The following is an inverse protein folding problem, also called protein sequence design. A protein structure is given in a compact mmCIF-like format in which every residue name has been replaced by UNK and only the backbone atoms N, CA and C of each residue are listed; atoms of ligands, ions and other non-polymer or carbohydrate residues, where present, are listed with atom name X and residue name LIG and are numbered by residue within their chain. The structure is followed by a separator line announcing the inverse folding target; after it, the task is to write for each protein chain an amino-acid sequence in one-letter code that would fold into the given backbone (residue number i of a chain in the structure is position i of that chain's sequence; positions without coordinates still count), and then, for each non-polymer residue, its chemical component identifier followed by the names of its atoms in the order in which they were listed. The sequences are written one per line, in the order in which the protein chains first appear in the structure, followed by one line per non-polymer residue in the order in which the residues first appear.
data_IF_587925573168
#
_entry.id   IF_587925573168
#
_cell.length_a   1.000
_cell.length_b   1.000
_cell.length_c   1.000
_cell.angle_alpha   90.00
_cell.angle_beta   90.00
_cell.angle_gamma   90.00
#
_symmetry.space_group_name_H-M   'P 1'
#
loop_
_entity.id
_entity.type
_entity.pdbx_description
1 polymer ?
#
# COMPACT_ATOMS: atom_id res chain seq x y z
N UNK A 1 -4.89 -5.84 45.11
CA UNK A 1 -5.20 -6.32 43.67
C UNK A 1 -5.82 -5.13 42.87
N UNK A 2 -7.46 -4.51 43.09
CA UNK A 2 -7.80 -3.64 42.83
C UNK A 2 -6.88 -2.06 41.84
N UNK A 3 -5.67 -1.79 42.18
CA UNK A 3 -4.78 -0.58 42.12
C UNK A 3 -4.20 -1.24 40.64
N UNK A 4 -3.70 -2.62 41.02
CA UNK A 4 -2.91 -3.20 39.42
C UNK A 4 -3.82 -2.91 38.47
N UNK A 5 -5.09 -3.68 38.40
CA UNK A 5 -6.30 -3.82 37.65
C UNK A 5 -6.27 -2.31 36.50
N UNK A 6 -6.18 -1.34 37.44
CA UNK A 6 -6.82 0.05 36.58
C UNK A 6 -5.78 0.36 36.12
N UNK A 7 -4.16 0.01 36.08
CA UNK A 7 -2.72 0.60 35.38
C UNK A 7 -2.83 -0.50 34.56
N UNK A 8 -2.97 -1.47 34.31
CA UNK A 8 -3.08 -2.49 33.05
C UNK A 8 -4.00 -1.89 32.24
N UNK A 9 -5.60 -1.25 32.89
CA UNK A 9 -6.69 -0.93 32.05
C UNK A 9 -6.01 0.42 30.76
N UNK A 10 -5.26 1.40 31.43
CA UNK A 10 -4.57 2.34 31.33
C UNK A 10 -3.94 2.26 30.45
N UNK A 11 -3.14 1.19 30.30
CA UNK A 11 -2.08 0.67 29.65
C UNK A 11 -2.44 0.20 28.33
N UNK A 12 -3.42 -0.75 28.46
CA UNK A 12 -3.94 -0.98 27.15
C UNK A 12 -5.09 -0.23 26.33
N UNK A 13 -5.77 0.69 27.34
CA UNK A 13 -6.02 1.96 26.41
C UNK A 13 -5.59 2.68 25.41
N UNK A 14 -4.22 3.10 26.61
CA UNK A 14 -2.86 3.81 25.67
C UNK A 14 -2.63 3.57 24.61
N UNK A 15 -2.51 1.67 24.59
CA UNK A 15 -1.98 0.97 23.07
C UNK A 15 -3.14 1.00 22.12
N UNK A 16 -4.08 0.80 22.37
CA UNK A 16 -5.43 1.01 21.39
C UNK A 16 -5.29 2.52 20.57
N UNK A 17 -5.44 3.17 21.60
CA UNK A 17 -5.61 4.65 21.18
C UNK A 17 -4.26 5.62 20.34
N UNK A 18 -3.05 4.56 20.79
CA UNK A 18 -1.71 4.82 19.85
C UNK A 18 -1.92 3.96 18.25
N UNK A 19 -2.79 3.22 18.33
CA UNK A 19 -3.00 2.98 16.64
C UNK A 19 -4.63 4.09 15.87
N UNK A 20 -3.93 5.08 16.58
CA UNK A 20 -5.07 6.44 15.80
C UNK A 20 -4.17 6.02 14.10
N UNK A 21 -4.60 7.04 13.39
CA UNK A 21 -5.26 6.63 12.47
C UNK A 21 -3.64 7.41 11.44
N UNK A 22 -3.35 6.07 11.49
CA UNK A 22 -2.04 6.02 10.10
C UNK A 22 -2.50 6.33 8.77
N UNK A 23 -3.98 5.97 8.51
CA UNK A 23 -4.65 6.18 7.39
C UNK A 23 -5.32 7.62 7.17
N UNK A 24 -4.38 8.76 8.01
CA UNK A 24 -4.13 10.08 7.74
C UNK A 24 -3.35 9.92 6.36
N UNK A 25 -4.27 9.64 5.00
CA UNK A 25 -3.65 9.80 3.76
C UNK A 25 -1.54 10.26 3.27
N UNK A 26 -1.28 8.91 3.55
CA UNK A 26 -0.16 8.64 3.23
C UNK A 26 -0.22 7.97 1.32
N UNK A 27 -1.05 9.09 0.75
CA UNK A 27 -1.18 8.45 -0.72
C UNK A 27 0.15 8.31 -1.50
N UNK A 28 0.76 10.11 -1.34
CA UNK A 28 2.34 9.84 -1.86
C UNK A 28 3.16 8.57 -1.42
N UNK A 29 3.11 7.99 -0.19
CA UNK A 29 3.87 6.85 0.18
C UNK A 29 3.38 5.50 -0.46
N UNK A 30 2.35 5.19 -0.36
CA UNK A 30 1.27 3.86 -1.30
C UNK A 30 2.17 3.96 -2.47
N UNK A 31 1.51 5.47 -3.47
CA UNK A 31 1.65 5.11 -4.92
C UNK A 31 3.57 5.14 -5.21
N UNK A 32 4.53 5.68 -4.26
CA UNK A 32 5.90 5.51 -4.11
C UNK A 32 6.51 3.57 -3.84
N UNK A 33 5.54 3.27 -3.17
CA UNK A 33 5.89 1.66 -2.57
C UNK A 33 5.13 0.80 -4.05
N UNK A 34 4.47 1.61 -4.31
CA UNK A 34 3.89 0.71 -5.67
C UNK A 34 4.77 0.78 -6.96
N UNK A 35 5.84 1.66 -7.22
CA UNK A 35 6.33 2.05 -7.97
C UNK A 35 7.65 1.60 -7.58
N UNK A 36 8.03 1.78 -6.52
CA UNK A 36 9.32 0.69 -5.99
C UNK A 36 9.31 -0.59 -6.43
N UNK A 37 7.83 -1.52 -5.86
CA UNK A 37 7.91 -2.67 -6.12
C UNK A 37 7.80 -2.96 -7.25
N UNK A 38 6.96 -2.16 -8.16
CA UNK A 38 7.45 -2.04 -10.05
C UNK A 38 8.76 -2.28 -10.91
N UNK A 39 9.70 -1.38 -9.96
CA UNK A 39 11.20 -1.08 -10.50
C UNK A 39 11.97 -2.75 -10.20
N UNK A 40 11.31 -3.15 -8.76
CA UNK A 40 12.33 -4.59 -8.01
C UNK A 40 11.49 -5.77 -8.98
N UNK A 41 10.28 -5.31 -9.42
CA UNK A 41 9.91 -6.12 -10.26
C UNK A 41 11.02 -6.61 -11.35
N UNK A 42 11.15 -4.86 -12.33
CA UNK A 42 11.69 -4.81 -13.73
C UNK A 42 13.19 -5.17 -13.52
N UNK A 43 14.03 -5.09 -12.36
CA UNK A 43 15.26 -5.40 -12.19
C UNK A 43 15.17 -6.92 -12.44
N UNK A 44 14.00 -7.86 -12.22
CA UNK A 44 14.30 -9.88 -12.32
C UNK A 44 14.33 -10.29 -13.92
N UNK A 45 14.43 -11.11 -14.35
CA UNK A 45 13.98 -12.05 -15.22
C UNK A 45 12.85 -12.33 -15.36
N UNK A 46 12.27 -11.77 -15.97
CA UNK A 46 10.57 -12.01 -16.13
C UNK A 46 9.78 -12.69 -17.17
N UNK A 47 9.36 -13.82 -16.69
CA UNK A 47 8.53 -14.95 -17.64
C UNK A 47 7.48 -13.46 -18.18
N UNK A 48 6.62 -14.45 -19.32
CA UNK A 48 5.86 -13.74 -20.07
C UNK A 48 4.79 -13.47 -19.13
N UNK A 49 3.83 -14.55 -18.38
CA UNK A 49 3.63 -14.50 -17.31
C UNK A 49 3.50 -12.72 -16.11
N UNK A 50 4.60 -12.63 -15.76
CA UNK A 50 5.49 -12.32 -14.78
C UNK A 50 5.22 -10.59 -15.40
N UNK A 51 5.88 -10.99 -16.35
CA UNK A 51 5.33 -9.00 -17.59
C UNK A 51 4.01 -8.80 -17.74
N UNK A 52 3.06 -9.61 -17.59
CA UNK A 52 1.61 -9.07 -17.49
C UNK A 52 1.78 -8.55 -16.28
N UNK A 53 1.68 -8.87 -15.51
CA UNK A 53 1.28 -9.15 -13.98
C UNK A 53 2.22 -7.24 -14.00
N UNK A 54 3.49 -7.12 -14.36
CA UNK A 54 4.32 -5.91 -14.85
C UNK A 54 3.76 -4.86 -15.07
N UNK A 55 3.08 -5.22 -16.16
CA UNK A 55 2.21 -4.17 -17.03
C UNK A 55 0.94 -3.30 -16.66
N UNK A 56 0.39 -4.89 -15.88
CA UNK A 56 -0.82 -4.68 -15.12
C UNK A 56 -0.62 -3.37 -13.76
N UNK A 57 0.46 -3.54 -12.82
CA UNK A 57 1.02 -3.22 -11.82
C UNK A 57 1.33 -1.42 -12.62
N UNK A 58 2.10 -1.40 -13.63
CA UNK A 58 1.60 -0.07 -14.08
C UNK A 58 0.47 0.84 -14.95
N UNK A 59 -0.38 -0.40 -14.97
CA UNK A 59 -1.41 0.57 -15.69
C UNK A 59 -2.25 1.14 -14.34
N UNK A 60 -2.47 0.22 -13.08
CA UNK A 60 -2.51 0.74 -12.09
C UNK A 60 -1.98 1.76 -11.33
N UNK A 61 -0.97 1.87 -11.62
CA UNK A 61 -0.23 3.30 -11.23
C UNK A 61 -1.20 4.64 -11.73
N UNK A 62 -0.64 4.18 -12.82
CA UNK A 62 -1.30 5.38 -14.10
C UNK A 62 -2.36 6.06 -13.74
N UNK A 63 -3.48 5.02 -13.24
CA UNK A 63 -5.09 5.23 -12.75
C UNK A 63 -4.81 5.97 -11.34
N UNK A 64 -3.98 4.85 -10.51
CA UNK A 64 -4.30 6.00 -9.13
C UNK A 64 -3.03 7.47 -8.89
N UNK A 65 -2.59 7.70 -10.22
CA UNK A 65 -2.05 8.96 -10.06
C UNK A 65 -2.84 10.07 -10.71
N UNK A 66 -3.75 9.28 -11.75
CA UNK A 66 -5.01 10.51 -12.13
C UNK A 66 -5.71 10.91 -10.86
N UNK A 67 -6.34 9.50 -10.51
CA UNK A 67 -7.50 9.65 -9.24
C UNK A 67 -7.04 10.49 -8.26
N UNK A 68 -5.60 10.95 -7.85
CA UNK A 68 -5.06 11.22 -6.93
C UNK A 68 -5.12 12.99 -7.51
N UNK A 69 -4.91 12.60 -8.65
CA UNK A 69 -4.25 14.41 -8.90
C UNK A 69 -6.00 15.12 -9.41
N UNK A 70 -7.11 14.06 -8.86
CA UNK A 70 -8.74 14.74 -9.50
C UNK A 70 -9.47 14.74 -8.23
N UNK A 71 -8.76 14.45 -6.97
CA UNK A 71 -8.85 14.02 -5.82
C UNK A 71 -9.72 15.29 -5.05
N UNK A 72 -11.07 15.40 -4.95
CA UNK A 72 -11.80 16.09 -4.28
C UNK A 72 -12.05 15.85 -2.84
N UNK A 73 -12.19 14.59 -1.85
CA UNK A 73 -12.71 13.98 -1.51
C UNK A 73 -11.63 13.05 -0.28
N UNK A 74 -11.98 12.77 0.99
CA UNK A 74 -11.14 11.77 1.16
C UNK A 74 -11.53 10.36 0.42
N UNK A 75 -12.90 10.15 0.31
CA UNK A 75 -13.08 8.57 -0.87
C UNK A 75 -12.25 8.48 -1.87
N UNK A 76 -11.71 10.08 -2.73
CA UNK A 76 -11.34 9.93 -3.56
C UNK A 76 -10.08 9.48 -3.97
N UNK A 77 -9.22 9.88 -2.79
CA UNK A 77 -7.95 10.00 -2.43
C UNK A 77 -7.77 8.16 -1.81
N UNK A 78 -8.78 7.38 -1.13
CA UNK A 78 -8.86 6.14 -0.98
C UNK A 78 -9.26 5.40 -2.06
N UNK A 79 -9.82 5.86 -2.94
CA UNK A 79 -9.98 4.68 -4.53
C UNK A 79 -8.16 5.24 -5.05
N UNK A 80 -7.53 6.03 -5.02
CA UNK A 80 -6.26 5.98 -5.36
C UNK A 80 -5.73 5.06 -4.69
N UNK A 81 -5.44 5.69 -3.56
CA UNK A 81 -5.07 4.27 -2.78
C UNK A 81 -4.64 2.90 -2.68
N UNK A 82 -6.43 2.57 -2.95
CA UNK A 82 -6.56 0.94 -3.35
C UNK A 82 -5.90 0.52 -4.85
N UNK A 83 -5.77 1.48 -5.84
CA UNK A 83 -5.46 1.08 -7.07
C UNK A 83 -3.66 1.24 -6.88
N UNK A 84 -3.21 2.08 -5.80
CA UNK A 84 -1.64 2.09 -5.51
C UNK A 84 -1.44 0.43 -4.82
N UNK A 85 -1.89 -0.21 -3.89
CA UNK A 85 -2.02 -1.22 -2.96
C UNK A 85 -2.23 -2.11 -4.17
N UNK A 86 -2.98 -2.73 -4.87
CA UNK A 86 -3.10 -3.32 -6.16
C UNK A 86 -2.12 -3.18 -6.95
N UNK A 87 -1.46 -2.30 -7.05
CA UNK A 87 -0.38 -2.29 -8.57
C UNK A 87 0.83 -2.74 -7.41
N UNK A 88 1.19 -2.51 -6.20
CA UNK A 88 2.02 -3.42 -5.41
C UNK A 88 1.99 -4.49 -5.53
N UNK A 89 1.10 -4.64 -4.94
CA UNK A 89 0.61 -6.59 -4.60
C UNK A 89 0.71 -7.71 -6.41
N UNK A 90 0.27 -6.54 -7.45
CA UNK A 90 0.75 -7.44 -9.17
C UNK A 90 2.27 -7.08 -9.11
N UNK A 91 2.91 -5.95 -8.64
CA UNK A 91 4.28 -6.46 -8.97
C UNK A 91 5.09 -7.11 -8.18
N UNK A 92 4.50 -7.23 -6.45
CA UNK A 92 5.23 -7.93 -5.81
C UNK A 92 4.76 -9.91 -6.49
N UNK A 93 3.50 -10.21 -6.63
CA UNK A 93 3.43 -11.54 -7.91
C UNK A 93 4.33 -11.19 -8.73
N UNK A 94 4.71 -10.47 -9.57
CA UNK A 94 5.61 -11.00 -10.50
C UNK A 94 6.87 -10.93 -10.26
N UNK A 95 7.13 -10.52 -9.05
CA UNK A 95 8.73 -10.78 -8.70
C UNK A 95 8.72 -12.50 -7.79
N UNK A 96 7.96 -12.49 -6.71
CA UNK A 96 7.31 -13.91 -6.65
C UNK A 96 7.54 -15.30 -7.56
N UNK A 97 6.91 -14.79 -8.85
CA UNK A 97 7.14 -16.24 -9.28
C UNK A 97 8.20 -15.79 -10.40
N UNK A 98 9.25 -14.60 -10.57
CA UNK A 98 10.18 -14.11 -11.62
C UNK A 98 11.72 -14.90 -10.59
N UNK A 99 12.78 -14.99 -11.73
CA UNK A 99 14.12 -15.70 -11.21
C UNK A 99 14.61 -14.37 -11.14
N UNK A 100 15.70 -13.87 -10.10
CA UNK A 100 17.09 -13.07 -9.78
C UNK A 100 17.95 -12.40 -10.91
#
# INVERSE_FOLDING_TARGET
MKRVAAAVGIGVVMLVLGLGPAEAWNCPVQLKGAEDAIKRAEAMKLSPEARALVEEAKKLVAQSKAHHGDAKAKIDHANAMWKAKSAQAQAEAAQAISTP
#
